data_IF_297743159639
#
_entry.id   IF_297743159639
#
_cell.length_a   1.000
_cell.length_b   1.000
_cell.length_c   1.000
_cell.angle_alpha   90.00
_cell.angle_beta   90.00
_cell.angle_gamma   90.00
#
_symmetry.space_group_name_H-M   'P 1'
#
loop_
_entity.id
_entity.type
_entity.pdbx_description
1 polymer ?
#
# COMPACT_ATOMS: atom_id res chain seq x y z
N UNK A 1 39.68 -12.91 10.43
CA UNK A 1 39.56 -12.10 9.00
C UNK A 1 38.24 -12.53 8.68
N UNK A 2 37.85 -11.17 8.95
CA UNK A 2 36.06 -10.34 8.29
C UNK A 2 36.03 -9.05 8.55
N UNK A 3 37.27 -8.01 8.71
CA UNK A 3 37.60 -7.33 7.46
C UNK A 3 35.98 -6.69 7.44
N UNK A 4 35.84 -5.42 8.04
CA UNK A 4 35.28 -4.32 8.38
C UNK A 4 34.17 -4.46 7.23
N UNK A 5 32.84 -4.87 7.83
CA UNK A 5 31.69 -4.72 6.79
C UNK A 5 31.24 -3.36 6.27
N UNK A 6 32.26 -2.98 5.45
CA UNK A 6 32.43 -1.28 4.75
C UNK A 6 30.89 -0.65 5.12
N UNK A 7 31.12 -0.07 6.05
CA UNK A 7 30.36 0.28 7.09
C UNK A 7 28.84 1.18 6.30
N UNK A 8 28.36 -0.46 6.87
CA UNK A 8 26.89 -0.45 6.13
C UNK A 8 26.10 0.64 6.68
N UNK A 9 25.55 1.67 6.23
CA UNK A 9 24.86 3.16 5.77
C UNK A 9 22.97 2.93 5.66
N UNK A 10 23.17 1.42 5.46
CA UNK A 10 21.24 1.36 5.33
C UNK A 10 21.03 -0.57 5.45
N UNK A 11 20.23 -1.63 5.87
CA UNK A 11 19.86 -3.05 5.87
C UNK A 11 18.63 -3.18 5.45
N UNK A 12 18.48 -4.11 4.72
CA UNK A 12 16.90 -4.61 5.84
C UNK A 12 17.49 -6.60 4.74
N UNK A 13 16.63 -7.73 4.86
CA UNK A 13 16.79 -8.71 5.17
C UNK A 13 17.27 -9.02 3.29
N UNK A 14 17.30 -8.77 2.27
CA UNK A 14 18.03 -9.04 1.24
C UNK A 14 19.00 -7.87 1.02
N UNK A 15 19.22 -6.83 1.57
CA UNK A 15 20.06 -5.82 0.70
C UNK A 15 20.54 -5.15 1.67
N UNK A 16 22.66 -4.67 1.58
CA UNK A 16 22.70 -3.90 2.36
C UNK A 16 23.15 -2.77 1.25
N UNK A 17 23.48 -1.41 1.53
CA UNK A 17 24.25 -0.45 1.48
C UNK A 17 25.11 0.18 2.27
N UNK A 18 26.39 0.20 1.34
CA UNK A 18 27.57 0.56 1.73
C UNK A 18 27.89 2.26 0.98
N UNK A 19 29.17 2.39 1.36
CA UNK A 19 29.48 3.71 0.34
C UNK A 19 29.78 3.66 -0.74
N UNK A 20 30.35 2.17 -1.22
CA UNK A 20 30.42 2.04 -2.98
C UNK A 20 29.16 1.62 -3.35
N UNK A 21 28.03 0.92 -3.00
CA UNK A 21 27.01 0.75 -3.87
C UNK A 21 25.88 -0.06 -2.63
N UNK A 22 25.40 -0.70 -3.93
CA UNK A 22 23.90 -2.00 -3.23
C UNK A 22 24.38 -3.45 -3.32
N UNK A 23 24.45 -3.84 -2.46
CA UNK A 23 25.02 -5.25 -1.97
C UNK A 23 23.74 -6.55 -1.68
N UNK A 24 23.54 -7.42 -2.46
CA UNK A 24 22.08 -8.52 -1.99
C UNK A 24 22.62 -9.68 -1.15
N UNK A 25 22.33 -9.97 0.08
CA UNK A 25 22.83 -10.64 0.57
C UNK A 25 23.03 -11.55 0.73
N UNK A 26 21.86 -12.54 0.15
CA UNK A 26 22.23 -13.81 0.05
C UNK A 26 22.78 -14.71 -1.24
N UNK A 27 23.28 -13.85 -2.49
CA UNK A 27 23.95 -13.63 -3.39
C UNK A 27 25.58 -13.25 -3.58
N UNK A 28 25.36 -12.39 -2.59
CA UNK A 28 27.06 -11.61 -3.29
C UNK A 28 26.95 -10.67 -3.98
N UNK A 29 25.52 -9.99 -4.86
CA UNK A 29 25.43 -9.41 -6.09
C UNK A 29 25.59 -7.86 -6.00
N UNK A 30 26.36 -7.52 -6.67
CA UNK A 30 26.92 -6.17 -6.35
C UNK A 30 26.76 -5.09 -7.41
N UNK A 31 25.71 -4.14 -6.77
CA UNK A 31 25.58 -2.68 -7.90
C UNK A 31 26.38 -1.54 -7.44
N UNK A 32 27.74 -1.25 -7.87
CA UNK A 32 28.20 0.10 -8.29
C UNK A 32 27.00 1.23 -7.72
N UNK A 33 27.66 2.14 -6.86
CA UNK A 33 27.54 3.31 -6.67
C UNK A 33 27.05 4.17 -7.87
N UNK A 34 28.22 4.03 -8.58
CA UNK A 34 28.11 4.97 -9.94
C UNK A 34 27.62 4.32 -11.26
N UNK A 35 27.09 2.79 -11.26
CA UNK A 35 26.48 2.46 -11.93
C UNK A 35 24.47 2.24 -11.22
N UNK A 36 24.52 3.07 -10.30
CA UNK A 36 22.85 3.34 -9.99
C UNK A 36 22.31 4.03 -10.76
N UNK A 37 22.70 5.24 -11.38
CA UNK A 37 21.93 6.30 -12.17
C UNK A 37 21.90 5.80 -13.37
N UNK A 38 22.50 5.05 -14.05
CA UNK A 38 22.71 4.21 -15.46
C UNK A 38 21.04 4.53 -15.84
N UNK A 39 21.45 4.54 -17.41
CA UNK A 39 20.12 4.55 -18.03
C UNK A 39 19.93 3.71 -19.38
N UNK A 40 19.00 3.23 -19.80
CA UNK A 40 19.27 2.68 -20.61
C UNK A 40 18.22 3.69 -22.39
N UNK A 41 18.36 3.31 -22.93
CA UNK A 41 18.48 4.29 -24.54
C UNK A 41 17.11 5.03 -24.52
N UNK A 42 16.28 4.38 -23.97
CA UNK A 42 14.72 4.86 -23.80
C UNK A 42 14.55 6.21 -22.59
N UNK A 43 15.61 6.86 -21.63
CA UNK A 43 15.19 7.55 -20.29
C UNK A 43 15.30 6.42 -19.33
N UNK A 44 14.63 5.20 -19.45
CA UNK A 44 14.64 4.30 -18.18
C UNK A 44 15.54 4.27 -17.19
N UNK A 45 15.26 3.45 -16.38
CA UNK A 45 16.73 3.18 -15.68
C UNK A 45 16.53 1.58 -15.43
N UNK A 46 18.48 1.37 -15.73
CA UNK A 46 18.62 0.24 -16.15
C UNK A 46 18.30 -1.28 -14.94
N UNK A 47 18.90 -0.76 -13.56
CA UNK A 47 19.09 -1.24 -12.76
C UNK A 47 17.47 -1.84 -12.04
N UNK A 48 16.51 -1.10 -12.25
CA UNK A 48 14.81 -1.24 -11.78
C UNK A 48 14.62 -2.55 -12.91
N UNK A 49 14.80 -2.48 -14.01
CA UNK A 49 14.46 -3.24 -15.36
C UNK A 49 15.44 -4.46 -15.00
N UNK A 50 16.52 -4.69 -14.89
CA UNK A 50 17.66 -5.76 -14.89
C UNK A 50 17.61 -6.40 -13.41
N UNK A 51 17.04 -6.06 -12.54
CA UNK A 51 16.53 -6.58 -11.11
C UNK A 51 15.25 -7.33 -11.09
N UNK A 52 14.68 -6.88 -12.44
CA UNK A 52 13.15 -7.54 -12.52
C UNK A 52 13.25 -8.99 -12.78
N UNK A 53 14.34 -8.86 -13.58
CA UNK A 53 14.32 -10.40 -14.42
C UNK A 53 15.33 -11.27 -13.36
N UNK A 54 15.57 -11.05 -12.40
CA UNK A 54 16.16 -11.94 -11.56
C UNK A 54 14.91 -12.73 -10.42
N UNK A 55 14.99 -13.76 -10.60
CA UNK A 55 13.85 -14.86 -10.15
C UNK A 55 13.98 -14.31 -8.32
N UNK A 56 15.58 -14.31 -7.88
CA UNK A 56 15.83 -14.11 -6.44
C UNK A 56 15.19 -12.44 -5.89
N UNK A 57 15.35 -11.48 -6.86
CA UNK A 57 14.94 -10.55 -6.31
C UNK A 57 13.63 -10.22 -6.07
N UNK A 58 13.49 -9.90 -4.97
CA UNK A 58 12.46 -9.21 -4.12
C UNK A 58 12.00 -7.69 -4.44
N UNK A 59 10.58 -7.17 -5.06
CA UNK A 59 10.62 -6.18 -5.54
C UNK A 59 10.16 -5.25 -4.42
N UNK A 60 9.59 -5.56 -3.09
CA UNK A 60 9.90 -4.59 -2.31
C UNK A 60 11.38 -4.28 -1.55
N UNK A 61 12.03 -4.93 -1.26
CA UNK A 61 13.30 -4.71 -0.57
C UNK A 61 14.42 -4.10 -1.34
N UNK A 62 14.24 -5.09 -2.96
CA UNK A 62 15.18 -4.07 -3.62
C UNK A 62 14.71 -2.71 -3.65
N UNK A 63 13.48 -2.87 -3.79
CA UNK A 63 12.77 -0.91 -4.25
C UNK A 63 13.12 -0.13 -2.75
N UNK A 64 13.26 -0.67 -1.90
CA UNK A 64 13.33 0.32 -0.69
C UNK A 64 15.18 0.48 -0.33
N UNK A 65 15.65 -0.52 -0.87
CA UNK A 65 17.15 -0.49 -0.76
C UNK A 65 17.64 0.64 -1.60
N UNK A 66 16.87 0.35 -2.93
CA UNK A 66 17.46 1.26 -4.18
C UNK A 66 17.60 2.41 -3.51
N UNK A 67 15.67 2.66 -3.36
CA UNK A 67 15.53 4.39 -2.83
C UNK A 67 16.26 5.43 -1.56
N UNK A 68 16.18 4.18 -0.82
CA UNK A 68 17.58 4.65 0.58
C UNK A 68 19.15 4.48 -0.27
N UNK A 69 19.47 3.93 -1.08
CA UNK A 69 20.88 4.24 -2.03
C UNK A 69 21.12 5.41 -2.72
N UNK A 70 20.00 5.52 -3.40
CA UNK A 70 19.60 7.00 -3.98
C UNK A 70 19.83 8.44 -3.39
N UNK A 71 18.79 8.15 -2.16
CA UNK A 71 18.96 9.57 -1.01
C UNK A 71 20.19 9.54 -0.43
N UNK A 72 21.17 8.43 -0.48
CA UNK A 72 22.60 8.51 1.04
C UNK A 72 23.39 8.95 -0.17
N UNK A 73 23.18 8.91 -1.85
CA UNK A 73 24.39 9.61 -3.24
C UNK A 73 23.90 10.64 -3.66
N UNK A 74 23.04 11.29 -2.60
CA UNK A 74 22.45 12.36 -3.51
C UNK A 74 22.15 12.21 -4.97
N UNK A 75 21.24 10.91 -5.15
CA UNK A 75 20.85 10.64 -6.89
C UNK A 75 19.35 11.27 -7.07
N UNK A 76 19.29 12.37 -7.78
CA UNK A 76 18.05 12.43 -8.30
C UNK A 76 16.82 11.43 -8.63
N UNK A 77 15.69 11.88 -8.26
CA UNK A 77 14.42 10.84 -8.43
C UNK A 77 13.72 11.61 -9.64
N UNK A 78 13.31 10.55 -10.91
CA UNK A 78 12.51 11.32 -11.78
C UNK A 78 12.03 10.08 -12.36
N UNK A 79 10.63 11.02 -12.94
CA UNK A 79 9.40 10.75 -13.86
C UNK A 79 9.98 9.24 -14.16
N UNK A 80 11.20 8.89 -14.68
CA UNK A 80 11.65 7.62 -15.52
C UNK A 80 11.77 6.62 -13.88
N UNK A 81 12.61 6.86 -12.94
CA UNK A 81 12.45 5.86 -12.19
C UNK A 81 10.97 5.38 -11.42
N UNK A 82 10.14 6.05 -11.57
CA UNK A 82 8.61 5.12 -11.20
C UNK A 82 8.44 4.39 -12.48
N UNK A 83 8.61 5.14 -13.74
CA UNK A 83 8.09 4.13 -14.98
C UNK A 83 9.12 3.05 -14.93
N UNK A 84 10.20 2.64 -14.46
CA UNK A 84 11.00 1.37 -14.33
C UNK A 84 10.75 0.54 -13.84
N UNK A 85 10.40 1.04 -12.29
CA UNK A 85 9.91 0.08 -11.46
C UNK A 85 8.29 -0.60 -11.84
N UNK A 86 7.77 0.46 -12.35
CA UNK A 86 6.24 0.12 -13.07
C UNK A 86 6.42 -1.13 -13.83
N UNK A 87 7.61 -0.52 -15.07
CA UNK A 87 7.62 -1.69 -16.07
C UNK A 87 8.10 -3.26 -15.92
N UNK A 88 9.64 -3.35 -14.93
CA UNK A 88 9.89 -4.02 -14.38
C UNK A 88 9.37 -4.92 -13.39
N UNK A 89 8.23 -4.14 -12.32
CA UNK A 89 7.51 -4.94 -11.23
C UNK A 89 6.60 -4.71 -11.48
N UNK A 90 5.82 -4.26 -11.97
CA UNK A 90 4.23 -3.72 -12.09
C UNK A 90 3.79 -4.73 -12.40
N UNK A 91 2.34 -4.62 -11.69
CA UNK A 91 0.93 -5.72 -11.51
C UNK A 91 1.47 -7.12 -12.55
N UNK A 92 1.96 -8.12 -11.98
CA UNK A 92 2.05 -9.31 -12.57
C UNK A 92 0.63 -9.65 -12.29
N UNK A 93 -0.62 -9.88 -12.87
CA UNK A 93 -2.29 -10.07 -12.63
C UNK A 93 -1.36 -11.33 -11.93
N UNK A 94 -1.73 -11.81 -10.79
CA UNK A 94 -1.73 -12.52 -9.82
C UNK A 94 -3.62 -12.02 -10.57
N UNK A 95 -3.47 -13.73 -11.06
CA UNK A 95 -4.94 -14.07 -11.03
C UNK A 95 -5.03 -14.08 -9.81
N UNK A 96 -5.39 -13.47 -8.95
CA UNK A 96 -6.70 -13.38 -8.01
C UNK A 96 -7.69 -14.69 -8.14
N UNK A 97 -7.65 -15.38 -7.26
CA UNK A 97 -8.46 -16.90 -7.53
C UNK A 97 -10.02 -16.04 -7.50
N UNK A 98 -10.72 -15.97 -8.71
CA UNK A 98 -11.65 -15.10 -8.18
C UNK A 98 -12.52 -15.01 -6.78
N UNK A 99 -12.22 -14.04 -6.19
CA UNK A 99 -13.40 -13.53 -4.90
C UNK A 99 -14.27 -13.98 -5.09
N UNK A 100 -14.02 -15.52 -4.24
CA UNK A 100 -15.83 -15.59 -4.04
C UNK A 100 -16.56 -15.00 -3.19
N UNK A 101 -17.40 -13.81 -3.84
CA UNK A 101 -18.37 -13.34 -2.78
C UNK A 101 -17.99 -11.73 -2.57
N UNK A 102 -17.71 -11.08 -2.97
CA UNK A 102 -18.21 -9.71 -2.46
C UNK A 102 -19.48 -9.49 -2.17
N UNK A 103 -19.95 -9.47 -1.05
CA UNK A 103 -21.12 -8.86 -0.31
C UNK A 103 -21.58 -7.11 -0.36
N UNK A 104 -22.69 -7.09 -0.92
CA UNK A 104 -22.41 -5.06 -1.06
C UNK A 104 -23.37 -5.01 0.66
N UNK A 105 -22.79 -3.74 0.73
CA UNK A 105 -23.08 -2.97 2.09
C UNK A 105 -24.30 -2.60 2.54
N UNK A 106 -25.19 -2.51 0.95
CA UNK A 106 -26.65 -2.83 1.46
C UNK A 106 -27.25 -4.01 2.20
N UNK A 107 -26.54 -5.84 1.89
CA UNK A 107 -26.92 -7.15 2.21
C UNK A 107 -26.62 -6.99 3.37
N UNK A 108 -25.32 -5.89 4.36
CA UNK A 108 -25.05 -6.40 5.33
C UNK A 108 -26.22 -5.35 6.58
N UNK A 109 -26.41 -4.34 6.04
CA UNK A 109 -27.81 -3.67 6.89
C UNK A 109 -29.01 -3.92 6.74
N UNK A 110 -29.54 -4.12 7.74
CA UNK A 110 -31.13 -4.30 8.41
C UNK A 110 -31.41 -2.94 8.65
N UNK A 111 -32.43 -2.33 8.43
CA UNK A 111 -33.08 -1.37 8.45
C UNK A 111 -33.93 -1.79 10.19
N UNK A 112 -33.23 -0.88 11.14
CA UNK A 112 -34.49 -1.05 12.22
C UNK A 112 -35.43 -0.53 11.80
N UNK A 113 -36.87 -1.05 11.92
CA UNK A 113 -38.61 -1.21 12.03
C UNK A 113 -38.86 0.47 13.16
N UNK A 114 -39.23 1.04 12.93
CA UNK A 114 -39.86 2.15 12.85
C UNK A 114 -41.09 1.72 14.10
N UNK A 115 -40.78 2.17 15.69
CA UNK A 115 -41.94 1.20 16.19
C UNK A 115 -43.29 2.16 15.97
N UNK A 116 -44.29 1.34 15.87
CA UNK A 116 -45.52 1.66 15.60
C UNK A 116 -46.04 3.04 16.76
N UNK A 117 -46.37 3.73 16.27
CA UNK A 117 -46.96 4.94 17.05
C UNK A 117 -48.73 4.64 17.73
N UNK A 118 -49.08 4.12 18.74
CA UNK A 118 -50.04 3.44 19.47
C UNK A 118 -50.89 5.22 19.91
N UNK A 119 -51.62 5.34 19.35
CA UNK A 119 -53.04 6.66 19.68
C UNK A 119 -53.77 5.96 20.27
N UNK A 120 -53.43 6.63 21.86
CA UNK A 120 -54.37 6.56 22.93
C UNK A 120 -55.09 7.37 22.82
N UNK A 121 -56.67 7.39 22.73
CA UNK A 121 -58.01 7.57 22.73
C UNK A 121 -58.36 8.17 23.73
N UNK A 122 -58.70 9.55 24.22
CA UNK A 122 -58.90 10.49 25.02
C UNK A 122 -60.65 10.43 24.95
N UNK A 123 -61.20 10.19 26.31
CA UNK A 123 -62.75 9.92 26.56
C UNK A 123 -63.25 11.43 26.30
N UNK A 124 -63.92 11.56 26.20
CA UNK A 124 -64.94 12.68 26.04
C UNK A 124 -65.32 13.18 27.57
N UNK A 125 -65.41 14.55 27.93
CA UNK A 125 -66.30 14.46 29.00
C UNK A 125 -67.61 14.76 28.89
N UNK A 126 -68.72 13.88 29.94
CA UNK A 126 -69.80 14.25 29.63
C UNK A 126 -70.47 15.61 30.10
N UNK A 127 -71.49 16.39 29.31
CA UNK A 127 -71.82 17.76 29.86
C UNK A 127 -73.12 17.44 30.43
N UNK A 128 -73.13 17.98 32.07
CA UNK A 128 -74.87 17.80 32.67
C UNK A 128 -75.01 19.11 33.27
N UNK A 129 -76.17 19.03 32.74
CA UNK A 129 -76.83 20.35 33.21
C UNK A 129 -77.41 20.63 34.18
N UNK A 130 -76.98 22.60 34.47
CA UNK A 130 -77.75 23.46 35.32
C UNK A 130 -78.87 23.10 35.28
N UNK A 131 -79.74 22.24 36.95
CA UNK A 131 -81.33 22.93 37.27
C UNK A 131 -81.57 23.76 38.18
N UNK A 132 -82.14 24.74 38.40
CA UNK A 132 -82.59 25.35 39.32
C UNK A 132 -83.37 25.34 40.16
N UNK A 133 -83.77 25.74 41.44
CA UNK A 133 -85.17 25.76 42.41
C UNK A 133 -84.66 25.25 43.21
N UNK A 134 -85.15 25.90 44.40
CA UNK A 134 -86.58 27.12 45.08
C UNK A 134 -86.40 27.38 46.26
#
# INVERSE_FOLDING_TARGET
MSDVADAELFGNDDWSVSADGLEHRGTGYFISRGALSARRAEGLWDWPLQMAEKSWCRPSLFRDAFLNALQLFGIARDAGLTRSFALGYGIRAVEAPVAETFVTLADVLKPRAVPETVRVAVPRPARALAAAGA
#
